data_IF_721999373545
#
_entry.id   IF_721999373545
#
_cell.length_a   1.000
_cell.length_b   1.000
_cell.length_c   1.000
_cell.angle_alpha   90.00
_cell.angle_beta   90.00
_cell.angle_gamma   90.00
#
_symmetry.space_group_name_H-M   'P 1'
#
loop_
_entity.id
_entity.type
_entity.pdbx_description
1 polymer ?
#
# COMPACT_ATOMS: atom_id res chain seq x y z
N UNK A 1 8.80 -0.88 -27.24
CA UNK A 1 9.10 -0.43 -25.91
C UNK A 1 7.97 0.31 -24.92
N UNK A 2 6.72 1.10 -26.03
CA UNK A 2 5.99 1.75 -25.46
C UNK A 2 4.39 0.86 -24.93
N UNK A 3 4.54 -0.34 -25.23
CA UNK A 3 3.89 -1.14 -25.03
C UNK A 3 3.05 -1.70 -23.22
N UNK A 4 4.37 -2.04 -23.27
CA UNK A 4 4.67 -2.57 -21.60
C UNK A 4 4.10 -1.18 -20.31
N UNK A 5 4.38 0.33 -20.49
CA UNK A 5 4.31 0.79 -19.55
C UNK A 5 2.85 1.21 -19.30
N UNK A 6 2.26 0.93 -20.37
CA UNK A 6 0.40 0.94 -20.36
C UNK A 6 -0.37 0.34 -19.66
N UNK A 7 0.40 -0.81 -19.98
CA UNK A 7 -0.46 -1.85 -19.07
C UNK A 7 -0.07 -2.43 -17.64
N UNK A 8 0.57 -1.19 -17.01
CA UNK A 8 1.57 -0.71 -15.64
C UNK A 8 0.34 0.53 -15.44
N UNK A 9 0.31 1.33 -16.30
CA UNK A 9 -0.84 2.41 -16.14
C UNK A 9 -2.33 2.30 -15.80
N UNK A 10 -3.10 1.04 -16.85
CA UNK A 10 -4.10 0.33 -16.72
C UNK A 10 -4.52 -0.96 -15.29
N UNK A 11 -3.84 -0.95 -14.60
CA UNK A 11 -3.58 -2.09 -13.63
C UNK A 11 -4.72 -1.34 -12.51
N UNK A 12 -5.75 -1.81 -11.81
CA UNK A 12 -6.04 -1.88 -11.00
C UNK A 12 -6.16 -0.63 -9.67
N UNK A 13 -4.70 -1.40 -9.65
CA UNK A 13 -3.95 -0.63 -8.34
C UNK A 13 -2.17 -1.72 -8.45
N UNK A 14 -1.25 -0.96 -7.74
CA UNK A 14 -0.27 -1.88 -7.95
C UNK A 14 -0.14 -2.49 -6.08
N UNK A 15 0.57 -3.75 -6.26
CA UNK A 15 0.80 -5.16 -5.13
C UNK A 15 2.54 -4.70 -5.05
N UNK A 16 2.64 -4.26 -3.95
CA UNK A 16 4.33 -4.44 -3.22
C UNK A 16 4.28 -5.46 -2.25
N UNK A 17 5.40 -6.42 -2.63
CA UNK A 17 5.68 -7.43 -1.80
C UNK A 17 6.81 -7.05 -0.64
N UNK A 18 6.58 -6.74 0.52
CA UNK A 18 8.11 -6.62 1.17
C UNK A 18 8.12 -7.39 1.99
N UNK A 19 9.71 -7.75 2.15
CA UNK A 19 10.30 -8.65 2.25
C UNK A 19 10.34 -9.13 4.14
N UNK A 20 10.37 -8.13 4.50
CA UNK A 20 10.90 -7.89 6.00
C UNK A 20 9.08 -7.46 6.77
N UNK A 21 9.55 -8.04 8.15
CA UNK A 21 8.41 -8.12 9.18
C UNK A 21 8.11 -6.56 9.47
N UNK A 22 6.73 -6.39 9.31
CA UNK A 22 6.52 -4.88 9.43
C UNK A 22 5.46 -4.97 10.65
N UNK A 23 5.54 -4.13 11.72
CA UNK A 23 4.60 -4.14 12.80
C UNK A 23 4.36 -3.34 13.90
N UNK A 24 3.72 -2.94 14.84
CA UNK A 24 3.62 -1.77 15.77
C UNK A 24 3.21 -2.02 17.23
N UNK A 25 4.13 -1.90 17.98
CA UNK A 25 4.58 -2.02 19.48
C UNK A 25 4.57 -0.69 20.37
N UNK A 26 3.54 -0.30 21.24
CA UNK A 26 3.12 0.70 21.58
C UNK A 26 4.80 0.91 23.18
N UNK A 27 5.34 -0.13 22.99
CA UNK A 27 6.60 -0.33 23.81
C UNK A 27 7.93 0.00 23.03
N UNK A 28 7.75 0.55 21.77
CA UNK A 28 8.50 0.49 20.68
C UNK A 28 7.94 0.93 19.74
N UNK A 29 8.42 2.53 19.84
CA UNK A 29 7.54 3.30 18.91
C UNK A 29 8.44 2.93 17.46
N UNK A 30 9.78 2.90 17.37
CA UNK A 30 10.56 2.56 16.19
C UNK A 30 10.28 1.50 15.27
N UNK A 31 9.42 0.40 15.74
CA UNK A 31 8.60 -0.73 14.73
C UNK A 31 7.27 0.36 13.62
N UNK A 32 6.82 1.26 14.33
CA UNK A 32 5.76 1.89 13.83
C UNK A 32 6.86 3.05 12.87
N UNK A 33 8.19 3.87 13.26
CA UNK A 33 8.13 4.20 12.02
C UNK A 33 8.87 3.13 10.82
N UNK A 34 9.24 2.47 11.34
CA UNK A 34 9.88 1.72 10.01
C UNK A 34 9.15 1.50 9.60
N UNK A 35 7.49 1.04 10.04
CA UNK A 35 6.37 0.51 8.91
C UNK A 35 6.36 1.76 8.48
N UNK A 36 6.46 2.75 8.68
CA UNK A 36 5.86 4.32 8.07
C UNK A 36 6.47 4.65 7.11
N UNK A 37 7.81 4.22 7.27
CA UNK A 37 8.82 4.33 6.33
C UNK A 37 9.20 3.38 4.82
N UNK A 38 8.49 2.31 5.70
CA UNK A 38 7.95 0.92 3.98
C UNK A 38 7.08 1.07 3.43
N UNK A 39 5.89 2.03 4.08
CA UNK A 39 4.59 2.24 3.51
C UNK A 39 5.14 3.77 2.48
N UNK A 40 5.71 4.72 3.17
CA UNK A 40 5.89 5.63 2.13
C UNK A 40 6.89 6.01 1.09
N UNK A 41 7.93 5.31 1.50
CA UNK A 41 8.89 5.04 0.44
C UNK A 41 9.18 3.99 -0.09
N UNK A 42 9.36 2.98 0.61
CA UNK A 42 9.83 1.57 0.63
C UNK A 42 11.47 1.61 0.72
N UNK A 43 11.73 1.12 -0.62
CA UNK A 43 13.26 0.37 -0.89
C UNK A 43 13.80 1.47 -1.72
N UNK A 44 12.76 2.51 -2.64
CA UNK A 44 13.12 3.46 -3.67
C UNK A 44 12.85 2.67 -5.18
N UNK A 45 12.66 1.15 -5.22
CA UNK A 45 12.85 0.65 -6.34
C UNK A 45 11.58 -0.73 -6.20
N UNK A 46 11.00 -0.21 -5.53
CA UNK A 46 9.62 -1.51 -5.11
C UNK A 46 8.53 -0.77 -5.20
N UNK A 47 8.21 0.54 -5.40
CA UNK A 47 7.10 1.25 -5.74
C UNK A 47 6.67 1.51 -6.75
N UNK A 48 5.52 1.91 -7.57
CA UNK A 48 4.99 2.67 -8.38
C UNK A 48 3.90 4.04 -8.18
N UNK A 49 4.87 5.10 -7.92
CA UNK A 49 4.44 6.40 -7.26
C UNK A 49 3.40 7.04 -7.73
N UNK A 50 3.63 6.59 -9.35
CA UNK A 50 2.88 7.41 -10.18
C UNK A 50 1.19 6.52 -10.38
N UNK A 51 1.24 5.82 -9.15
CA UNK A 51 0.08 4.81 -9.33
C UNK A 51 -1.56 5.43 -8.39
N UNK A 52 -2.27 5.37 -8.96
CA UNK A 52 -3.60 6.20 -7.82
C UNK A 52 -3.51 5.72 -6.16
N UNK A 53 -3.10 4.34 -6.52
CA UNK A 53 -2.62 4.00 -5.03
C UNK A 53 -2.12 2.57 -5.07
N UNK A 54 -1.09 2.14 -4.09
CA UNK A 54 0.03 0.89 -3.81
C UNK A 54 -1.03 0.22 -3.11
N UNK A 55 -0.74 -0.83 -2.68
CA UNK A 55 -1.11 -1.71 -1.30
C UNK A 55 0.41 -2.30 -0.99
N UNK A 56 1.01 -2.74 0.64
CA UNK A 56 1.86 -3.13 0.42
C UNK A 56 1.78 -4.24 1.60
N UNK A 57 1.85 -5.29 1.05
CA UNK A 57 2.07 -6.55 2.12
C UNK A 57 3.20 -6.92 2.40
N UNK A 58 3.55 -6.92 3.99
CA UNK A 58 4.64 -7.25 4.63
C UNK A 58 4.70 -9.35 4.76
N UNK A 59 5.86 -9.30 4.79
CA UNK A 59 6.11 -10.95 5.02
C UNK A 59 5.54 -11.65 6.33
N UNK A 60 4.69 -11.06 7.28
CA UNK A 60 4.21 -10.98 8.47
C UNK A 60 2.12 -11.07 8.02
N UNK A 61 2.28 -11.03 6.77
CA UNK A 61 0.97 -10.45 6.19
C UNK A 61 -0.09 -8.75 6.92
N UNK A 62 1.09 -8.06 7.12
CA UNK A 62 0.61 -6.61 7.72
C UNK A 62 -0.03 -6.05 6.68
N UNK A 63 -0.64 -5.09 6.08
CA UNK A 63 -1.22 -4.65 4.89
C UNK A 63 -1.50 -2.81 5.56
N UNK A 64 -0.64 -2.39 4.16
CA UNK A 64 -1.43 -0.91 4.25
C UNK A 64 -1.35 -0.25 2.84
N UNK A 65 -1.60 1.19 2.59
CA UNK A 65 -2.01 1.51 1.28
C UNK A 65 -0.70 2.60 1.29
N UNK A 66 -0.52 3.04 -0.12
CA UNK A 66 0.13 4.63 -0.30
C UNK A 66 -0.70 5.05 -1.34
N UNK A 67 -0.99 6.14 -1.60
CA UNK A 67 -2.17 7.02 -2.06
C UNK A 67 -1.49 7.96 -2.79
N UNK A 68 -1.38 8.34 -3.97
CA UNK A 68 -0.89 9.35 -4.28
C UNK A 68 -2.04 10.30 -4.61
N UNK A 69 -1.18 11.35 -3.86
CA UNK A 69 -2.34 12.61 -3.38
C UNK A 69 -3.05 13.65 -4.25
N UNK A 70 -3.02 13.71 -5.55
CA UNK A 70 -3.59 14.12 -7.00
C UNK A 70 -4.97 13.52 -6.98
N UNK A 71 -4.82 12.05 -6.88
CA UNK A 71 -5.69 11.12 -7.23
C UNK A 71 -7.36 11.10 -6.07
N UNK A 72 -7.04 11.44 -4.92
CA UNK A 72 -8.21 11.61 -3.93
C UNK A 72 -7.29 12.40 -2.59
N UNK A 73 -8.26 12.51 -2.04
CA UNK A 73 -8.07 12.72 -0.38
C UNK A 73 -8.52 11.51 0.51
N UNK A 74 -7.47 11.80 1.71
CA UNK A 74 -7.77 10.98 2.56
C UNK A 74 -9.17 10.17 3.24
N UNK A 75 -10.30 10.90 3.03
CA UNK A 75 -11.53 10.04 3.07
C UNK A 75 -11.65 9.12 2.18
N UNK A 76 -11.57 8.89 0.76
CA UNK A 76 -11.71 8.01 -0.29
C UNK A 76 -11.46 6.81 0.17
N UNK A 77 -9.90 6.88 0.25
CA UNK A 77 -8.89 5.96 0.91
C UNK A 77 -9.46 5.22 2.00
N UNK A 78 -9.85 5.97 3.29
CA UNK A 78 -10.30 5.56 4.79
C UNK A 78 -11.17 4.70 4.17
N UNK A 79 -12.32 5.02 3.40
CA UNK A 79 -13.69 4.41 2.61
C UNK A 79 -13.32 3.09 2.34
N UNK A 80 -12.48 3.51 1.55
CA UNK A 80 -12.17 2.09 0.53
C UNK A 80 -11.09 0.56 1.68
N UNK A 81 -10.87 1.75 2.57
CA UNK A 81 -9.77 0.67 3.31
C UNK A 81 -10.57 0.06 4.29
N UNK A 82 -12.11 0.64 4.99
CA UNK A 82 -13.15 0.17 5.42
C UNK A 82 -13.69 -0.74 4.81
N UNK A 83 -14.18 -0.86 3.66
CA UNK A 83 -15.30 -1.35 2.79
C UNK A 83 -14.49 -2.86 2.53
N UNK A 84 -13.09 -2.66 2.44
CA UNK A 84 -12.15 -4.43 2.39
C UNK A 84 -12.13 -4.77 3.51
N UNK A 85 -12.13 -4.25 4.67
CA UNK A 85 -12.02 -5.35 6.03
C UNK A 85 -13.19 -5.43 5.93
N UNK A 86 -14.57 -4.90 6.05
CA UNK A 86 -15.35 -5.33 6.17
C UNK A 86 -16.41 -6.15 5.69
N UNK A 87 -15.39 -6.62 4.51
CA UNK A 87 -16.14 -7.71 3.33
C UNK A 87 -15.99 -8.90 3.75
N UNK A 88 -17.56 -9.25 3.94
CA UNK A 88 -17.82 -10.58 3.80
C UNK A 88 -18.37 -11.19 2.65
N UNK A 89 -17.62 -12.43 2.59
CA UNK A 89 -18.80 -13.53 1.31
C UNK A 89 -19.83 -13.47 1.82
N UNK A 90 -20.51 -12.95 0.57
CA UNK A 90 -21.86 -13.19 0.29
C UNK A 90 -22.21 -14.85 0.74
N UNK A 91 -23.39 -15.33 1.06
CA UNK A 91 -23.39 -16.38 1.50
C UNK A 91 -24.12 -17.38 0.30
#
# INVERSE_FOLDING_TARGET
MTSYIFWYLQAAFFLMLYDENLDFDPKDPSRLNKFSQAVLHGKGYNFWLDKSFNIVVSKNGRLRCNCEHSWCDSPIMTHFWEFVLAWKKPN
#
